data_IF_159114136635
#
_entry.id   IF_159114136635
#
_cell.length_a   1.000
_cell.length_b   1.000
_cell.length_c   1.000
_cell.angle_alpha   90.00
_cell.angle_beta   90.00
_cell.angle_gamma   90.00
#
_symmetry.space_group_name_H-M   'P 1'
#
loop_
_entity.id
_entity.type
_entity.pdbx_description
1 polymer ?
#
# COMPACT_ATOMS: atom_id res chain seq x y z
N UNK A 1 -1.34 -67.47 -0.72
CA UNK A 1 -2.20 -66.76 -1.27
C UNK A 1 -1.62 -65.53 -0.55
N UNK A 2 -0.87 -64.31 -1.26
CA UNK A 2 -0.39 -63.18 -0.86
C UNK A 2 -1.02 -62.36 -1.48
N UNK A 3 -1.90 -61.30 -0.93
CA UNK A 3 -2.26 -60.32 -1.51
C UNK A 3 -1.24 -58.87 -1.48
N UNK A 4 -1.01 -58.78 -2.57
CA UNK A 4 0.47 -57.82 -2.25
C UNK A 4 -0.68 -56.35 -2.75
N UNK A 5 -0.75 -55.36 -1.66
CA UNK A 5 -1.68 -54.06 -1.66
C UNK A 5 -1.05 -53.32 -1.95
N UNK A 6 -0.97 -52.79 -3.64
CA UNK A 6 -0.81 -51.77 -4.01
C UNK A 6 -0.90 -50.25 -3.19
N UNK A 7 0.09 -49.85 -2.91
CA UNK A 7 0.79 -48.41 -2.26
C UNK A 7 -0.04 -47.69 -3.13
N UNK A 8 -0.86 -46.95 -3.23
CA UNK A 8 -1.40 -45.72 -4.20
C UNK A 8 -0.32 -44.51 -4.09
N UNK A 9 0.27 -43.90 -4.90
CA UNK A 9 1.11 -42.90 -5.02
C UNK A 9 0.56 -42.08 -4.40
N UNK A 10 1.70 -41.24 -3.74
CA UNK A 10 1.68 -39.71 -3.03
C UNK A 10 0.97 -38.85 -4.57
N UNK A 11 -0.12 -38.47 -3.61
CA UNK A 11 -1.03 -37.05 -4.89
C UNK A 11 0.32 -36.10 -4.72
N UNK A 12 1.09 -35.54 -5.42
CA UNK A 12 1.53 -33.93 -5.29
C UNK A 12 0.74 -33.22 -5.30
N UNK A 13 0.98 -32.09 -4.75
CA UNK A 13 0.22 -31.03 -4.46
C UNK A 13 -0.10 -30.38 -5.91
N UNK A 14 -1.71 -30.17 -6.00
CA UNK A 14 -1.20 -29.19 -7.66
C UNK A 14 -0.86 -27.97 -7.45
N UNK A 15 0.19 -27.49 -8.48
CA UNK A 15 0.79 -26.55 -9.02
C UNK A 15 -0.39 -25.63 -8.68
N UNK A 16 0.38 -24.67 -8.30
CA UNK A 16 -0.73 -23.15 -7.73
C UNK A 16 -0.23 -22.09 -8.58
N UNK A 17 -0.90 -20.90 -9.23
CA UNK A 17 -0.59 -20.07 -9.68
C UNK A 17 -1.02 -18.87 -8.41
N UNK A 18 0.08 -18.63 -8.01
CA UNK A 18 -0.60 -17.48 -7.12
C UNK A 18 -0.18 -15.61 -7.48
N UNK A 19 -1.40 -15.18 -6.89
CA UNK A 19 -1.26 -13.72 -7.05
C UNK A 19 -1.40 -12.54 -5.63
N UNK A 20 -0.76 -11.48 -5.74
CA UNK A 20 -0.47 -10.85 -4.65
C UNK A 20 -1.76 -9.39 -4.85
N UNK A 21 -2.68 -9.62 -4.25
CA UNK A 21 -3.68 -8.66 -4.50
C UNK A 21 -3.12 -7.61 -2.97
N UNK A 22 -3.63 -6.25 -2.85
CA UNK A 22 -3.56 -5.29 -1.97
C UNK A 22 -4.58 -4.13 -2.27
N UNK A 23 -5.10 -3.44 -1.00
CA UNK A 23 -5.64 -2.36 -1.23
C UNK A 23 -4.53 -0.92 -0.69
N UNK A 24 -4.70 0.20 -1.06
CA UNK A 24 -3.77 1.33 -1.04
C UNK A 24 -5.10 2.47 -1.08
N UNK A 25 -3.74 3.66 -1.06
CA UNK A 25 -4.34 5.33 -1.62
C UNK A 25 -3.28 5.82 -2.45
N UNK A 26 -3.33 6.09 -3.39
CA UNK A 26 -2.43 6.61 -4.56
C UNK A 26 -2.08 7.95 -3.65
N UNK A 27 -0.98 8.63 -3.54
CA UNK A 27 -0.82 10.15 -3.20
C UNK A 27 -1.33 10.95 -4.36
N UNK A 28 -2.21 12.11 -3.64
CA UNK A 28 -2.45 12.75 -4.60
C UNK A 28 -2.01 14.23 -4.27
N UNK A 29 -1.32 15.18 -4.58
CA UNK A 29 -0.86 16.23 -3.90
C UNK A 29 -2.25 17.84 -4.00
N UNK A 30 -2.07 18.27 -3.47
CA UNK A 30 -2.52 19.33 -3.21
C UNK A 30 -2.44 20.72 -3.06
N UNK A 31 -2.58 21.26 -4.70
CA UNK A 31 -1.59 22.24 -4.92
C UNK A 31 -0.24 22.31 -5.78
N UNK A 32 0.37 23.64 -5.85
CA UNK A 32 1.79 23.25 -6.87
C UNK A 32 2.90 23.44 -5.69
N UNK A 33 2.40 23.71 -3.87
CA UNK A 33 3.57 23.17 -3.54
C UNK A 33 3.48 22.02 -2.91
N UNK A 34 2.39 21.10 -3.12
CA UNK A 34 2.56 19.98 -2.84
C UNK A 34 3.30 19.15 -3.89
N UNK A 35 2.79 19.65 -5.09
CA UNK A 35 2.98 19.12 -6.45
C UNK A 35 4.47 19.17 -6.42
N UNK A 36 5.25 20.04 -5.99
CA UNK A 36 6.93 20.11 -5.95
C UNK A 36 7.30 19.50 -4.61
N UNK A 37 6.74 19.46 -3.20
CA UNK A 37 7.34 17.85 -2.42
C UNK A 37 7.00 17.10 -2.83
N UNK A 38 6.06 16.77 -3.80
CA UNK A 38 5.80 15.04 -4.46
C UNK A 38 6.87 14.78 -4.83
N UNK A 39 7.21 15.69 -6.10
CA UNK A 39 8.23 15.55 -7.44
C UNK A 39 9.64 15.23 -6.33
N UNK A 40 10.15 16.11 -5.56
CA UNK A 40 10.93 15.42 -3.68
C UNK A 40 11.33 14.19 -3.36
N UNK A 41 9.65 14.33 -3.10
CA UNK A 41 9.45 12.87 -2.63
C UNK A 41 10.12 11.51 -3.23
N UNK A 42 9.41 11.99 -4.96
CA UNK A 42 9.71 10.92 -5.77
C UNK A 42 11.69 10.95 -6.34
N UNK A 43 12.06 12.09 -6.09
CA UNK A 43 13.43 12.17 -6.36
C UNK A 43 14.45 10.75 -5.17
N UNK A 44 14.04 11.00 -4.02
CA UNK A 44 14.31 10.52 -2.83
C UNK A 44 14.09 9.18 -3.28
N UNK A 45 13.04 8.81 -3.40
CA UNK A 45 12.66 7.41 -3.91
C UNK A 45 13.31 7.23 -5.02
N UNK A 46 13.41 8.01 -5.85
CA UNK A 46 14.44 7.51 -6.89
C UNK A 46 16.03 6.76 -6.59
N UNK A 47 16.75 7.19 -5.92
CA UNK A 47 17.96 7.65 -5.41
C UNK A 47 17.90 6.24 -4.20
N UNK A 48 16.64 5.68 -3.34
CA UNK A 48 16.67 5.10 -2.18
C UNK A 48 15.95 4.34 -2.07
N UNK A 49 14.60 4.16 -2.83
CA UNK A 49 13.69 3.16 -2.40
C UNK A 49 13.68 1.68 -4.04
N UNK A 50 14.06 0.88 -3.74
CA UNK A 50 13.84 -0.05 -4.41
C UNK A 50 12.66 -0.59 -5.11
N UNK A 51 11.74 0.20 -4.42
CA UNK A 51 10.36 -0.13 -5.34
C UNK A 51 10.01 0.50 -5.90
N UNK A 52 10.18 1.92 -5.97
CA UNK A 52 10.21 3.29 -6.84
C UNK A 52 9.78 3.09 -8.39
N UNK A 53 10.28 1.82 -8.90
CA UNK A 53 10.33 1.70 -10.66
C UNK A 53 8.85 0.65 -10.24
N UNK A 54 8.09 -0.05 -9.47
CA UNK A 54 7.29 -1.40 -9.15
C UNK A 54 5.89 -0.50 -8.59
N UNK A 55 5.66 0.63 -8.19
CA UNK A 55 4.56 2.06 -7.53
C UNK A 55 4.68 3.04 -7.45
N UNK A 56 3.57 4.27 -7.51
CA UNK A 56 3.69 5.44 -7.19
C UNK A 56 3.62 5.38 -5.80
N UNK A 57 3.95 6.46 -5.22
CA UNK A 57 4.13 6.50 -3.90
C UNK A 57 2.82 6.19 -3.31
N UNK A 58 2.30 5.59 -2.06
CA UNK A 58 0.63 5.35 -1.49
C UNK A 58 0.92 5.41 -0.53
N UNK A 59 -0.32 4.97 0.41
CA UNK A 59 -0.49 4.44 1.93
C UNK A 59 -0.98 3.28 1.58
N UNK A 60 -0.86 1.99 2.30
CA UNK A 60 -1.11 0.57 2.21
C UNK A 60 -1.82 0.73 3.11
N UNK A 61 -3.48 0.66 3.09
CA UNK A 61 -4.82 0.21 3.79
C UNK A 61 -4.69 -1.36 3.79
N UNK A 62 -4.68 -2.28 3.29
CA UNK A 62 -4.93 -3.40 3.09
C UNK A 62 -3.60 -4.11 2.78
N UNK A 63 -2.83 -4.67 3.57
CA UNK A 63 -1.30 -5.46 3.46
C UNK A 63 -1.63 -6.71 2.17
N UNK A 64 -0.34 -6.64 1.45
CA UNK A 64 -0.38 -7.64 0.49
C UNK A 64 -0.77 -8.93 1.02
N UNK A 65 -1.90 -9.31 0.07
CA UNK A 65 -2.16 -11.05 0.74
C UNK A 65 -2.27 -12.28 -0.77
N UNK A 66 -2.13 -13.08 -0.55
CA UNK A 66 -2.08 -14.26 -1.87
C UNK A 66 -3.28 -15.13 -2.24
N UNK A 67 -3.63 -15.00 -2.99
CA UNK A 67 -4.78 -15.81 -3.92
C UNK A 67 -4.16 -17.10 -4.42
N UNK A 68 -4.63 -18.14 -4.43
CA UNK A 68 -3.81 -18.88 -5.15
C UNK A 68 -4.94 -19.64 -6.30
N UNK A 69 -4.30 -20.03 -6.84
CA UNK A 69 -5.15 -20.34 -7.93
C UNK A 69 -4.63 -21.54 -9.25
N UNK A 70 -5.47 -22.99 -8.99
CA UNK A 70 -4.75 -24.48 -9.49
C UNK A 70 -4.45 -23.37 -10.69
N UNK A 71 -3.73 -24.39 -10.99
CA UNK A 71 -2.47 -24.27 -12.80
C UNK A 71 -3.54 -24.93 -13.87
N UNK A 72 -4.45 -26.03 -13.45
CA UNK A 72 -5.33 -26.87 -14.13
C UNK A 72 -6.80 -25.51 -14.73
N UNK A 73 -6.88 -24.37 -13.78
CA UNK A 73 -8.27 -23.66 -13.88
C UNK A 73 -8.16 -22.97 -15.73
N UNK A 74 -8.63 -23.37 -16.59
CA UNK A 74 -8.67 -23.01 -17.90
C UNK A 74 -8.91 -21.22 -17.54
N UNK A 75 -9.62 -20.56 -16.58
CA UNK A 75 -9.57 -19.71 -16.86
C UNK A 75 -8.90 -18.36 -15.55
N UNK A 76 -7.37 -18.74 -15.32
CA UNK A 76 -7.23 -18.77 -13.95
C UNK A 76 -7.51 -16.70 -13.58
N UNK A 77 -7.22 -15.83 -14.47
CA UNK A 77 -7.95 -14.32 -14.35
C UNK A 77 -9.06 -14.01 -14.17
N UNK A 78 -10.25 -14.56 -14.74
CA UNK A 78 -11.49 -15.11 -14.47
C UNK A 78 -11.64 -15.26 -12.79
N UNK A 79 -11.21 -16.07 -12.33
CA UNK A 79 -10.94 -16.69 -10.95
C UNK A 79 -10.40 -15.58 -9.98
N UNK A 80 -9.66 -14.82 -10.08
CA UNK A 80 -9.15 -14.00 -9.61
C UNK A 80 -9.73 -12.50 -9.83
N UNK A 81 -10.36 -12.29 -11.02
CA UNK A 81 -11.42 -11.27 -11.28
C UNK A 81 -12.46 -11.25 -10.11
N UNK A 82 -12.87 -12.37 -10.20
CA UNK A 82 -14.50 -12.78 -8.79
C UNK A 82 -13.79 -12.54 -7.35
N UNK A 83 -12.75 -12.89 -6.86
CA UNK A 83 -11.85 -12.82 -5.81
C UNK A 83 -12.02 -11.22 -5.97
N UNK A 84 -11.57 -10.54 -6.48
CA UNK A 84 -11.85 -9.02 -6.46
C UNK A 84 -12.66 -8.33 -6.89
N UNK A 85 -13.45 -8.90 -7.31
CA UNK A 85 -14.56 -8.39 -7.24
C UNK A 85 -15.57 -8.31 -6.14
N UNK A 86 -15.92 -9.38 -5.52
CA UNK A 86 -16.05 -9.76 -3.91
C UNK A 86 -15.32 -8.71 -3.07
N UNK A 87 -14.34 -8.48 -3.01
CA UNK A 87 -13.83 -7.51 -2.03
C UNK A 87 -14.04 -6.25 -2.71
N UNK A 88 -14.37 -5.59 -3.47
CA UNK A 88 -14.54 -4.16 -3.72
C UNK A 88 -16.20 -3.99 -3.79
N UNK A 89 -17.04 -5.38 -3.61
CA UNK A 89 -18.49 -5.10 -3.55
C UNK A 89 -18.52 -5.32 -1.53
N UNK A 90 -17.67 -5.73 -1.13
CA UNK A 90 -17.63 -5.79 0.54
C UNK A 90 -16.96 -4.45 1.25
N UNK A 91 -16.29 -3.53 0.42
CA UNK A 91 -15.40 -2.16 0.56
C UNK A 91 -16.09 -1.16 0.14
N UNK A 92 -17.22 -1.04 -0.87
CA UNK A 92 -18.32 -0.09 -1.30
C UNK A 92 -18.37 0.66 -0.42
N UNK A 93 -19.85 -0.30 0.52
CA UNK A 93 -20.30 0.45 1.62
C UNK A 93 -19.32 1.17 2.38
N UNK A 94 -18.33 0.68 3.18
CA UNK A 94 -17.31 1.16 3.86
C UNK A 94 -17.31 2.87 3.22
N UNK A 95 -16.44 2.59 2.12
CA UNK A 95 -16.05 4.02 1.19
C UNK A 95 -17.25 4.77 0.98
N UNK A 96 -18.48 4.63 0.61
CA UNK A 96 -19.48 5.33 0.85
C UNK A 96 -19.84 6.67 1.99
N UNK A 97 -19.60 5.45 3.12
CA UNK A 97 -19.33 5.92 4.53
C UNK A 97 -18.35 6.99 4.87
N UNK A 98 -17.32 7.13 4.22
CA UNK A 98 -16.27 8.02 4.63
C UNK A 98 -16.10 9.18 3.58
N UNK A 99 -16.02 10.46 4.20
CA UNK A 99 -15.86 11.79 3.30
C UNK A 99 -14.45 11.37 2.97
N UNK A 100 -14.42 12.23 1.46
CA UNK A 100 -13.22 12.58 1.02
C UNK A 100 -12.51 13.71 1.82
N UNK A 101 -11.27 13.52 2.31
CA UNK A 101 -10.47 14.33 3.24
C UNK A 101 -9.01 14.58 2.99
N UNK A 102 -8.18 15.09 3.49
CA UNK A 102 -6.65 15.84 3.45
C UNK A 102 -6.10 15.27 4.36
N UNK A 103 -4.75 14.37 3.74
CA UNK A 103 -3.72 14.56 4.60
C UNK A 103 -2.54 15.43 4.79
N UNK A 104 -2.10 15.57 5.73
CA UNK A 104 -0.94 16.67 6.07
C UNK A 104 0.39 15.39 6.80
N UNK A 105 0.91 15.06 5.42
CA UNK A 105 2.30 13.98 5.85
C UNK A 105 3.34 14.71 5.86
N UNK A 106 3.62 15.23 7.46
CA UNK A 106 4.79 15.66 8.04
C UNK A 106 5.64 15.34 8.82
N UNK A 107 5.63 13.97 9.41
CA UNK A 107 6.07 13.15 10.61
C UNK A 107 6.81 12.39 9.81
N UNK A 108 8.19 12.46 10.30
CA UNK A 108 9.44 11.64 9.63
C UNK A 108 9.27 10.68 10.87
N UNK A 109 9.82 9.39 10.00
CA UNK A 109 9.92 8.08 11.00
C UNK A 109 10.78 7.20 10.40
N UNK A 110 10.99 6.19 11.21
CA UNK A 110 12.07 4.99 10.55
C UNK A 110 11.39 3.66 11.39
N UNK A 111 11.19 2.52 10.90
CA UNK A 111 11.19 1.22 11.97
C UNK A 111 12.51 0.29 11.07
N UNK A 112 12.94 -0.55 11.62
CA UNK A 112 13.92 -1.54 11.53
C UNK A 112 13.47 -2.67 10.52
N UNK A 113 13.34 -2.99 9.27
CA UNK A 113 13.31 -4.45 9.09
C UNK A 113 14.25 -5.18 8.97
N UNK A 114 14.08 -6.65 8.70
CA UNK A 114 15.19 -7.29 8.33
C UNK A 114 16.73 -7.06 7.91
N UNK A 115 16.45 -6.29 6.95
CA UNK A 115 17.53 -5.96 6.33
C UNK A 115 18.14 -4.29 6.24
N UNK A 116 17.38 -3.68 6.64
CA UNK A 116 17.27 -2.52 6.20
C UNK A 116 16.39 -1.86 7.29
N UNK A 117 16.72 -0.43 7.55
CA UNK A 117 15.14 0.61 8.22
C UNK A 117 14.90 1.45 6.53
N UNK A 118 13.11 0.90 6.91
CA UNK A 118 11.97 2.01 6.13
C UNK A 118 11.84 2.96 6.48
N UNK A 119 12.60 3.93 6.34
CA UNK A 119 12.47 5.64 6.27
C UNK A 119 10.82 5.90 5.42
N UNK A 120 10.30 6.93 6.63
CA UNK A 120 8.85 6.75 5.57
C UNK A 120 8.11 8.18 6.18
N UNK A 121 7.36 9.01 5.67
CA UNK A 121 6.31 9.68 5.99
C UNK A 121 4.99 9.39 7.11
N UNK A 122 4.89 10.10 7.83
CA UNK A 122 3.36 9.52 8.69
C UNK A 122 2.15 11.19 8.58
N UNK A 123 1.02 10.86 8.45
CA UNK A 123 0.06 12.03 8.67
C UNK A 123 0.34 12.52 10.06
N UNK A 124 -0.23 13.14 10.29
CA UNK A 124 0.19 14.27 11.52
C UNK A 124 -1.32 13.64 12.29
N UNK A 125 -1.56 13.08 13.42
CA UNK A 125 -2.26 12.64 14.10
C UNK A 125 -3.90 13.19 14.18
N UNK A 126 -3.71 14.41 14.18
CA UNK A 126 -5.48 15.11 13.23
C UNK A 126 -5.45 14.90 12.09
N UNK A 127 -4.65 14.39 10.87
CA UNK A 127 -5.20 14.40 9.36
C UNK A 127 -5.10 13.36 8.98
N UNK A 128 -4.77 12.70 10.05
CA UNK A 128 -4.80 10.92 10.05
C UNK A 128 -5.97 10.12 10.32
N UNK A 129 -6.71 10.83 11.47
CA UNK A 129 -7.43 10.36 12.28
C UNK A 129 -9.01 9.69 11.32
N UNK A 130 -8.95 10.34 10.29
CA UNK A 130 -10.03 9.82 9.29
C UNK A 130 -9.62 8.39 8.42
N UNK A 131 -8.22 8.49 7.84
CA UNK A 131 -7.68 7.49 7.45
C UNK A 131 -7.63 6.42 8.27
N UNK A 132 -6.96 6.10 9.64
CA UNK A 132 -7.00 5.01 10.34
C UNK A 132 -8.68 4.70 10.58
N UNK A 133 -9.92 5.50 10.97
CA UNK A 133 -11.03 4.89 10.90
C UNK A 133 -11.34 4.21 9.53
N UNK A 134 -11.19 5.02 8.32
CA UNK A 134 -11.50 4.02 7.51
C UNK A 134 -10.93 2.74 6.97
N UNK A 135 -9.20 2.75 6.83
CA UNK A 135 -8.30 1.66 7.43
C UNK A 135 -9.29 0.04 8.36
N UNK A 136 -10.08 0.76 9.55
CA UNK A 136 -10.25 -0.30 10.88
C UNK A 136 -11.29 -0.81 10.21
N UNK A 137 -12.56 -0.19 9.53
CA UNK A 137 -13.53 -0.46 8.87
C UNK A 137 -13.15 -1.30 7.59
N UNK A 138 -12.56 -0.88 6.48
CA UNK A 138 -11.96 -1.62 5.40
C UNK A 138 -11.04 -2.72 5.74
N UNK A 139 -10.35 -3.14 7.16
CA UNK A 139 -10.16 -4.19 7.46
C UNK A 139 -11.05 -5.58 8.24
N UNK A 140 -12.13 -4.74 8.92
CA UNK A 140 -13.50 -5.58 9.21
C UNK A 140 -14.08 -6.18 8.11
N UNK A 141 -14.40 -5.15 6.69
CA UNK A 141 -15.60 -5.63 5.54
C UNK A 141 -14.70 -6.83 4.47
N UNK A 142 -13.24 -6.56 4.25
CA UNK A 142 -12.06 -7.36 3.70
C UNK A 142 -11.91 -8.77 4.57
N UNK A 143 -12.14 -9.01 5.97
CA UNK A 143 -11.35 -10.07 6.15
C UNK A 143 -11.96 -10.98 5.66
N UNK A 144 -13.15 -11.79 5.52
CA UNK A 144 -14.12 -12.66 4.75
C UNK A 144 -13.52 -13.05 3.12
N UNK A 145 -12.41 -12.03 2.72
CA UNK A 145 -11.92 -11.94 2.01
C UNK A 145 -10.66 -12.17 1.32
N UNK A 146 -9.64 -11.97 2.52
CA UNK A 146 -8.44 -12.30 3.09
C UNK A 146 -7.52 -12.95 3.86
N UNK A 147 -6.75 -13.70 3.49
CA UNK A 147 -6.76 -15.31 4.16
C UNK A 147 -6.31 -14.46 5.90
N UNK A 148 -6.44 -15.51 6.89
CA UNK A 148 -6.13 -14.97 8.80
C UNK A 148 -5.21 -14.34 8.42
N UNK A 149 -3.79 -15.18 7.77
CA UNK A 149 -2.29 -14.88 7.95
C UNK A 149 -2.10 -13.53 7.48
N UNK A 150 -2.92 -13.03 6.85
CA UNK A 150 -2.95 -11.25 5.93
C UNK A 150 -3.47 -10.29 7.26
N UNK A 151 -3.91 -11.05 8.36
CA UNK A 151 -4.86 -9.81 9.08
C UNK A 151 -3.83 -9.61 10.37
N UNK A 152 -3.38 -8.51 10.04
CA UNK A 152 -2.07 -8.53 10.95
C UNK A 152 -2.49 -8.17 12.15
N UNK A 153 -1.86 -8.46 13.03
CA UNK A 153 -2.71 -8.15 14.99
C UNK A 153 -1.76 -6.67 15.17
N UNK A 154 -1.00 -6.20 14.55
CA UNK A 154 0.15 -4.85 14.90
C UNK A 154 -1.04 -3.61 14.44
N UNK A 155 -1.45 -2.41 15.39
CA UNK A 155 -2.48 -1.61 15.16
C UNK A 155 -1.66 -1.02 13.78
N UNK A 156 -2.82 -0.63 13.09
CA UNK A 156 -2.70 0.07 11.85
C UNK A 156 -1.86 1.79 11.75
N UNK A 157 -0.35 1.75 10.99
CA UNK A 157 0.40 3.28 11.32
C UNK A 157 -0.14 3.97 9.49
N UNK A 158 -0.47 4.65 9.22
CA UNK A 158 -0.45 5.18 8.10
C UNK A 158 1.29 5.61 7.92
N UNK A 159 1.65 5.24 6.58
CA UNK A 159 3.05 5.91 5.94
C UNK A 159 2.94 5.89 4.64
N UNK A 160 3.68 6.69 4.25
CA UNK A 160 4.38 6.06 3.19
C UNK A 160 5.94 6.34 2.44
N UNK A 161 6.14 5.00 2.23
CA UNK A 161 7.96 5.13 2.17
C UNK A 161 8.63 6.30 1.38
N UNK A 162 9.57 6.62 1.76
CA UNK A 162 11.03 7.42 1.07
C UNK A 162 11.71 6.74 0.29
N UNK A 163 12.29 5.50 1.28
CA UNK A 163 13.69 4.45 1.22
C UNK A 163 13.65 3.60 1.65
N UNK A 164 15.26 3.03 1.68
CA UNK A 164 15.44 1.86 2.34
C UNK A 164 16.99 2.41 2.80
N UNK A 165 17.28 2.64 4.28
CA UNK A 165 18.49 2.85 4.69
C UNK A 165 19.37 1.39 4.87
N UNK A 166 20.30 1.47 4.81
CA UNK A 166 21.11 0.06 5.25
C UNK A 166 22.46 0.77 6.56
N UNK A 167 22.71 1.89 6.47
CA UNK A 167 23.24 2.29 7.48
C UNK A 167 23.00 3.22 8.32
N UNK A 168 23.25 4.13 9.97
CA UNK A 168 23.27 5.06 10.40
C UNK A 168 23.10 6.76 9.41
N UNK A 169 24.18 6.35 8.87
CA UNK A 169 24.86 7.73 8.33
C UNK A 169 23.65 7.61 6.70
N UNK A 170 23.27 6.49 5.87
CA UNK A 170 22.46 6.83 4.74
C UNK A 170 20.97 7.21 5.51
N UNK A 171 20.61 6.75 6.71
CA UNK A 171 19.44 7.06 7.62
C UNK A 171 18.92 8.85 7.84
N UNK A 172 20.48 8.85 8.45
CA UNK A 172 20.76 10.84 8.85
C UNK A 172 20.29 11.15 7.15
N UNK A 173 21.11 10.73 6.07
CA UNK A 173 20.90 11.80 5.16
C UNK A 173 19.93 11.58 4.45
N UNK A 174 19.33 10.87 4.34
CA UNK A 174 17.49 10.13 3.27
C UNK A 174 17.32 11.16 4.48
N UNK A 175 16.75 11.20 5.88
CA UNK A 175 16.01 12.32 6.81
C UNK A 175 16.15 13.75 6.65
N UNK A 176 17.50 14.11 6.59
CA UNK A 176 18.10 15.56 6.33
C UNK A 176 17.34 15.95 4.77
N UNK A 177 17.61 14.83 3.76
CA UNK A 177 17.10 15.34 2.32
C UNK A 177 15.29 15.66 2.63
N UNK A 178 15.21 14.76 3.50
CA UNK A 178 13.31 15.04 3.71
C UNK A 178 12.96 16.29 4.25
N UNK A 179 13.86 16.54 5.84
CA UNK A 179 13.91 17.77 5.95
C UNK A 179 13.65 18.74 5.47
N UNK A 180 14.39 19.10 4.00
CA UNK A 180 14.93 20.67 3.22
C UNK A 180 13.96 20.47 2.86
N UNK A 181 12.78 19.11 2.22
CA UNK A 181 11.79 19.45 0.98
C UNK A 181 10.57 19.23 1.98
N UNK A 182 10.78 18.76 2.90
CA UNK A 182 9.43 19.27 3.63
C UNK A 182 9.01 21.07 3.84
N UNK A 183 10.30 21.54 4.01
CA UNK A 183 10.39 23.33 4.40
C UNK A 183 10.46 24.25 3.44
N UNK A 184 10.18 23.70 2.10
CA UNK A 184 10.77 24.24 1.07
C UNK A 184 8.93 24.49 0.78
N UNK A 185 9.53 25.96 0.32
CA UNK A 185 8.27 26.85 0.15
C UNK A 185 8.10 27.60 -1.32
N UNK A 186 7.34 27.77 -1.88
CA UNK A 186 6.58 28.84 -2.80
C UNK A 186 7.31 30.36 -2.84
N UNK A 187 8.29 31.42 -3.13
CA UNK A 187 8.38 32.28 -3.00
C UNK A 187 7.07 33.56 -2.30
N UNK A 188 5.74 33.34 -2.80
CA UNK A 188 4.55 34.17 -3.02
C UNK A 188 3.48 33.42 -1.59
N UNK A 189 4.41 32.31 -0.76
CA UNK A 189 3.40 31.44 0.28
C UNK A 189 3.73 32.22 1.63
N UNK A 190 2.92 32.27 2.19
CA UNK A 190 3.32 33.31 3.63
C UNK A 190 4.17 31.80 4.52
N UNK A 191 4.80 33.07 5.23
CA UNK A 191 6.23 32.49 6.01
C UNK A 191 5.38 30.75 7.09
N UNK A 192 3.84 31.10 7.21
CA UNK A 192 3.45 29.76 8.24
C UNK A 192 2.42 28.76 7.15
N UNK A 193 2.95 28.77 6.15
CA UNK A 193 2.52 27.87 5.67
C UNK A 193 2.61 26.45 6.64
N UNK A 194 1.75 25.58 6.55
CA UNK A 194 2.33 23.98 7.51
C UNK A 194 3.37 23.54 6.71
N UNK A 195 4.11 23.06 6.99
CA UNK A 195 5.25 21.85 6.37
C UNK A 195 4.66 20.89 6.42
N UNK A 196 5.07 19.59 5.46
CA UNK A 196 4.34 19.05 4.95
C UNK A 196 3.65 18.54 3.40
N UNK A 197 3.54 17.52 3.17
CA UNK A 197 3.18 16.88 2.17
C UNK A 197 1.46 16.73 2.34
N UNK A 198 0.76 18.20 1.45
CA UNK A 198 -0.74 17.59 1.17
C UNK A 198 -1.35 16.88 0.49
N UNK A 199 -1.86 15.91 1.10
CA UNK A 199 -2.47 14.78 -0.04
C UNK A 199 -4.09 15.24 -0.26
N UNK A 200 -4.67 14.49 -1.05
CA UNK A 200 -6.15 14.42 -0.97
C UNK A 200 -6.58 12.95 -0.97
N UNK A 201 -7.43 12.67 -0.44
CA UNK A 201 -7.70 10.87 -0.36
C UNK A 201 -9.36 10.90 -0.63
N UNK A 202 -9.41 10.91 -1.70
CA UNK A 202 -11.03 11.02 -2.40
C UNK A 202 -11.02 8.91 -2.86
N UNK A 203 -10.57 8.44 -2.90
CA UNK A 203 -10.86 6.70 -3.27
C UNK A 203 -9.44 6.34 -2.87
N UNK A 204 -10.00 4.65 -2.79
CA UNK A 204 -8.97 3.72 -2.93
C UNK A 204 -8.58 2.92 -3.92
N UNK A 205 -7.72 2.44 -4.25
CA UNK A 205 -7.47 1.41 -5.39
C UNK A 205 -6.93 -0.05 -4.85
N UNK A 206 -7.70 -1.06 -5.20
CA UNK A 206 -7.61 -2.41 -5.33
C UNK A 206 -6.60 -2.96 -6.74
N UNK A 207 -5.25 -3.65 -6.03
CA UNK A 207 -4.67 -3.56 -7.04
C UNK A 207 -4.22 -5.35 -6.87
N UNK A 208 -3.42 -5.19 -8.11
CA UNK A 208 -3.02 -6.78 -8.18
C UNK A 208 -1.78 -7.05 -9.10
N UNK A 209 -1.36 -8.37 -8.82
CA UNK A 209 -0.45 -8.99 -9.88
C UNK A 209 -0.04 -10.41 -9.77
N UNK A 210 1.10 -11.13 -10.79
CA UNK A 210 1.11 -12.43 -10.52
C UNK A 210 2.36 -12.20 -9.33
N UNK A 211 2.74 -13.39 -8.68
CA UNK A 211 3.47 -12.76 -8.07
C UNK A 211 5.10 -13.21 -8.68
N UNK A 212 5.06 -13.83 -9.67
CA UNK A 212 6.20 -13.91 -10.77
C UNK A 212 6.50 -12.24 -11.19
N UNK A 213 5.58 -11.37 -11.19
CA UNK A 213 6.00 -10.51 -12.05
C UNK A 213 6.47 -9.35 -11.27
N UNK A 214 7.50 -9.14 -12.05
CA UNK A 214 8.36 -7.41 -11.78
C UNK A 214 8.22 -6.73 -12.31
N UNK A 215 8.02 -5.73 -11.40
CA UNK A 215 7.09 -4.57 -12.02
C UNK A 215 5.65 -3.69 -11.76
N UNK A 216 4.96 -3.52 -11.68
CA UNK A 216 4.19 -2.48 -11.07
C UNK A 216 2.44 -3.26 -10.77
N UNK A 217 2.22 -3.04 -10.05
CA UNK A 217 0.69 -3.98 -9.85
C UNK A 217 -0.26 -3.20 -10.44
N UNK A 218 -1.44 -3.53 -10.99
CA UNK A 218 -2.28 -3.96 -12.17
C UNK A 218 -3.47 -2.94 -10.99
N UNK A 219 -3.93 -1.82 -11.49
CA UNK A 219 -5.41 -1.75 -11.42
C UNK A 219 -6.04 -2.35 -11.50
N UNK A 220 -7.23 -2.98 -10.48
CA UNK A 220 -8.48 -3.69 -10.51
C UNK A 220 -9.72 -3.05 -10.49
N UNK A 221 -9.39 -1.61 -9.38
CA UNK A 221 -10.82 -0.70 -9.25
C UNK A 221 -10.03 0.24 -8.20
N UNK A 222 -10.89 1.22 -8.64
CA UNK A 222 -11.12 2.42 -7.76
C UNK A 222 -12.40 2.51 -6.95
N UNK A 223 -12.05 2.94 -5.66
CA UNK A 223 -14.07 2.90 -4.97
C UNK A 223 -13.59 4.13 -4.14
N UNK A 224 -14.38 5.30 -4.85
CA UNK A 224 -14.53 6.86 -4.43
C UNK A 224 -15.06 6.68 -2.99
N UNK A 225 -14.72 7.72 -1.92
CA UNK A 225 -15.03 8.28 -1.04
C UNK A 225 -16.25 8.91 -1.64
N UNK A 226 -16.52 9.36 -0.16
CA UNK A 226 -18.41 10.12 -0.28
C UNK A 226 -17.46 11.67 -0.48
N UNK A 227 -18.57 12.39 -1.40
CA UNK A 227 -18.10 13.93 -1.34
C UNK A 227 -18.72 14.78 0.12
#
# INVERSE_FOLDING_TARGET
MEVVVAAKKGCHPPHMRAYTALVVVLLEPLGATAERRYQALQQIRHAHDAAYTRWLPHLTLIPPYQLHVPDEDPEPLATVSRSLDALAQALMPVCAKHMAHELNLSELHSFRLRRYHNIHLRPTRASGAPLVTLQRELSVAASSHIPRSARRREGFVPHASLGQSYSPEDTAHIQEEARRWLACRLPSEPAQLDEGLRVSIRQIQIMYKTSQQKGPYTLWRELSLSR
#
